data_IF_408259310804
#
_entry.id   IF_408259310804
#
_cell.length_a   1.000
_cell.length_b   1.000
_cell.length_c   1.000
_cell.angle_alpha   90.00
_cell.angle_beta   90.00
_cell.angle_gamma   90.00
#
_symmetry.space_group_name_H-M   'P 1'
#
loop_
_entity.id
_entity.type
_entity.pdbx_description
1 polymer ?
#
# COMPACT_ATOMS: atom_id res chain seq x y z
N UNK A 1 -6.32 -35.84 -24.19
CA UNK A 1 -5.82 -35.17 -23.31
C UNK A 1 -5.06 -33.28 -23.24
N UNK A 2 -5.95 -32.01 -23.36
CA UNK A 2 -5.39 -31.00 -24.01
C UNK A 2 -4.34 -30.74 -22.76
N UNK A 3 -3.06 -30.21 -22.96
CA UNK A 3 -1.52 -30.03 -22.11
C UNK A 3 -2.05 -28.84 -21.59
N UNK A 4 -1.96 -28.40 -20.22
CA UNK A 4 -2.33 -27.46 -19.55
C UNK A 4 -0.81 -26.84 -19.39
N UNK A 5 0.19 -25.99 -20.33
CA UNK A 5 1.43 -25.23 -20.02
C UNK A 5 1.15 -24.71 -18.72
N UNK A 6 1.61 -24.52 -17.68
CA UNK A 6 1.87 -23.38 -16.43
C UNK A 6 3.30 -22.53 -17.32
N UNK A 7 2.88 -21.46 -17.12
CA UNK A 7 3.96 -19.95 -17.72
C UNK A 7 4.49 -19.22 -16.13
N UNK A 8 5.59 -19.47 -16.36
CA UNK A 8 6.50 -18.72 -15.18
C UNK A 8 6.63 -17.21 -14.99
N UNK A 9 6.32 -16.60 -14.27
CA UNK A 9 6.43 -14.88 -14.67
C UNK A 9 8.27 -14.30 -14.66
N UNK A 10 9.20 -14.23 -15.31
CA UNK A 10 10.29 -14.31 -15.04
C UNK A 10 10.89 -12.86 -14.78
N UNK A 11 12.10 -12.80 -14.26
CA UNK A 11 12.99 -11.54 -13.60
C UNK A 11 12.28 -10.11 -14.01
N UNK A 12 12.34 -10.15 -15.68
CA UNK A 12 11.87 -8.82 -16.26
C UNK A 12 10.78 -8.59 -15.99
N UNK A 13 9.51 -9.86 -16.15
CA UNK A 13 7.96 -8.95 -15.79
C UNK A 13 8.27 -8.57 -14.37
N UNK A 14 8.60 -9.22 -13.09
CA UNK A 14 8.13 -8.77 -11.81
C UNK A 14 9.27 -7.13 -11.79
N UNK A 15 10.45 -6.60 -12.66
CA UNK A 15 11.20 -5.31 -12.62
C UNK A 15 10.23 -4.60 -13.02
N UNK A 16 9.40 -5.16 -14.26
CA UNK A 16 8.57 -3.78 -15.50
C UNK A 16 7.57 -3.48 -13.98
N UNK A 17 6.73 -4.68 -13.88
CA UNK A 17 5.88 -4.76 -12.64
C UNK A 17 5.72 -3.31 -11.78
N UNK A 18 7.00 -4.05 -10.86
CA UNK A 18 7.67 -3.35 -9.73
C UNK A 18 7.80 -1.78 -10.20
N UNK A 19 8.23 -1.50 -11.32
CA UNK A 19 8.71 0.17 -12.03
C UNK A 19 7.18 0.70 -12.34
N UNK A 20 5.98 -0.19 -12.73
CA UNK A 20 4.86 0.27 -12.78
C UNK A 20 4.15 1.09 -11.48
N UNK A 21 4.55 0.39 -10.58
CA UNK A 21 4.42 0.56 -8.92
C UNK A 21 4.50 2.03 -8.82
N UNK A 22 5.96 2.03 -8.87
CA UNK A 22 6.68 3.05 -8.61
C UNK A 22 6.37 4.48 -9.51
N UNK A 23 6.61 4.29 -10.53
CA UNK A 23 6.45 5.25 -11.68
C UNK A 23 5.77 5.46 -12.25
N UNK A 24 4.88 4.74 -12.29
CA UNK A 24 3.57 5.00 -13.36
C UNK A 24 3.50 4.33 -14.76
N UNK A 25 2.42 2.92 -14.98
CA UNK A 25 2.28 2.85 -16.54
C UNK A 25 1.08 2.83 -16.31
N UNK A 26 -0.12 2.39 -16.05
CA UNK A 26 -1.49 2.28 -15.68
C UNK A 26 -2.15 2.84 -14.43
N UNK A 27 -1.65 2.02 -13.19
CA UNK A 27 -1.81 3.00 -12.11
C UNK A 27 -0.25 3.14 -11.22
N UNK A 28 0.26 3.86 -10.52
CA UNK A 28 1.11 4.34 -9.69
C UNK A 28 0.62 4.39 -8.03
N UNK A 29 1.36 3.62 -6.97
CA UNK A 29 1.30 3.72 -6.04
C UNK A 29 1.81 5.22 -5.16
N UNK A 30 0.75 6.32 -4.83
CA UNK A 30 1.28 7.69 -4.85
C UNK A 30 0.46 7.91 -3.44
N UNK A 31 0.23 6.87 -2.78
CA UNK A 31 -0.53 7.89 -1.12
C UNK A 31 -0.37 7.14 -0.22
N UNK A 32 -0.79 6.73 1.02
CA UNK A 32 -0.20 6.16 2.56
C UNK A 32 -1.99 6.82 3.14
N UNK A 33 -2.53 5.87 3.74
CA UNK A 33 -3.70 6.11 4.63
C UNK A 33 -3.63 5.50 5.82
N UNK A 34 -3.74 5.85 7.17
CA UNK A 34 -3.57 4.86 8.16
C UNK A 34 -5.33 4.63 8.94
N UNK A 35 -5.15 3.59 9.41
CA UNK A 35 -6.27 2.87 10.27
C UNK A 35 -5.70 2.96 11.61
N UNK A 36 -7.15 2.07 12.36
CA UNK A 36 -6.25 1.46 13.62
C UNK A 36 -7.23 -0.22 13.96
N UNK A 37 -7.57 -0.90 12.49
CA UNK A 37 -8.64 -2.05 12.26
C UNK A 37 -7.68 -3.38 12.33
N UNK A 38 -6.69 -3.15 12.13
CA UNK A 38 -5.26 -3.89 11.68
C UNK A 38 -4.80 -5.14 13.14
N UNK A 39 -4.96 -4.74 14.61
CA UNK A 39 -4.82 -5.72 15.19
C UNK A 39 -5.98 -6.54 16.56
N UNK A 40 -5.85 -7.35 16.90
CA UNK A 40 -6.46 -8.73 17.11
C UNK A 40 -7.39 -7.41 18.29
N UNK A 41 -8.56 -7.37 18.11
CA UNK A 41 -9.23 -6.48 19.23
C UNK A 41 -9.56 -7.43 20.18
N UNK A 42 -9.05 -8.39 20.85
CA UNK A 42 -8.68 -9.38 22.08
C UNK A 42 -7.47 -8.98 22.62
N UNK A 43 -6.49 -9.05 21.97
CA UNK A 43 -5.11 -8.54 22.10
C UNK A 43 -4.57 -7.60 21.20
N UNK A 44 -4.41 -6.37 21.62
CA UNK A 44 -3.84 -5.36 20.92
C UNK A 44 -2.38 -5.08 20.72
N UNK A 45 -1.90 -6.52 20.97
CA UNK A 45 0.04 -6.52 20.57
C UNK A 45 0.32 -7.68 19.80
N UNK A 46 -1.06 -8.31 18.83
CA UNK A 46 -1.35 -8.98 18.11
C UNK A 46 -1.34 -8.54 16.86
N UNK A 47 -0.89 -8.27 15.67
CA UNK A 47 -1.27 -8.15 14.19
C UNK A 47 -2.14 -8.84 13.60
N UNK A 48 -3.19 -8.94 12.61
CA UNK A 48 -3.92 -9.59 12.00
C UNK A 48 -3.33 -9.55 10.77
N UNK A 49 -3.10 -10.86 10.29
CA UNK A 49 -2.99 -11.33 9.01
C UNK A 49 -4.04 -10.02 7.94
N UNK A 50 -3.58 -9.82 6.86
CA UNK A 50 -3.31 -8.76 5.69
C UNK A 50 -4.64 -9.42 5.20
N UNK A 51 -5.52 -9.09 4.73
CA UNK A 51 -6.96 -9.44 4.15
C UNK A 51 -6.30 -9.09 2.36
N UNK A 52 -6.09 -9.75 1.84
CA UNK A 52 -5.36 -10.02 0.20
C UNK A 52 -7.13 -9.80 -0.67
N UNK A 53 -7.88 -9.81 0.12
CA UNK A 53 -9.33 -9.11 -0.89
C UNK A 53 -10.23 -7.82 -0.15
N UNK A 54 -9.37 -7.03 0.67
CA UNK A 54 -10.01 -5.90 1.27
C UNK A 54 -9.99 -4.47 0.36
N UNK A 55 -10.80 -4.50 -0.33
CA UNK A 55 -10.99 -2.97 -0.92
C UNK A 55 -10.62 -1.76 -0.37
N UNK A 56 -10.66 -1.71 1.36
CA UNK A 56 -10.77 -0.27 1.87
C UNK A 56 -9.72 -1.36 3.34
N UNK A 57 -8.98 -0.16 3.83
CA UNK A 57 -7.79 0.03 4.73
C UNK A 57 -9.37 -0.41 6.26
N UNK A 58 -8.69 -1.94 7.00
CA UNK A 58 -9.17 -2.17 7.91
C UNK A 58 -9.40 -0.76 8.80
N UNK A 59 -10.99 -1.03 9.70
CA UNK A 59 -11.26 0.24 10.39
C UNK A 59 -11.65 1.56 10.01
N UNK A 60 -11.64 2.43 10.30
CA UNK A 60 -11.66 3.44 10.05
C UNK A 60 -10.57 4.38 9.82
N UNK A 61 -10.71 5.14 8.12
CA UNK A 61 -9.56 5.98 8.42
C UNK A 61 -9.43 7.11 9.28
N UNK A 62 -8.44 6.75 9.77
CA UNK A 62 -8.11 8.22 10.95
C UNK A 62 -7.28 9.17 9.50
N UNK A 63 -6.55 8.91 9.00
CA UNK A 63 -5.31 9.63 8.68
C UNK A 63 -5.24 9.69 7.37
N UNK A 64 -4.60 10.44 6.38
CA UNK A 64 -4.62 10.52 5.22
C UNK A 64 -5.70 10.55 4.20
N UNK A 65 -5.35 10.31 2.72
CA UNK A 65 -4.80 10.50 2.28
C UNK A 65 -3.69 10.97 1.61
N UNK A 66 -2.58 10.53 2.57
CA UNK A 66 -1.09 11.19 2.02
C UNK A 66 -0.37 11.02 1.26
N UNK A 67 0.64 12.20 0.55
CA UNK A 67 1.58 12.03 -0.43
C UNK A 67 3.21 10.96 0.51
N UNK A 68 2.73 9.88 -0.72
CA UNK A 68 4.70 8.76 -0.27
C UNK A 68 5.55 9.41 -0.05
N UNK A 69 6.55 9.58 1.12
CA UNK A 69 7.45 11.17 0.67
C UNK A 69 8.75 10.57 0.05
N UNK A 70 9.27 9.18 -0.20
CA UNK A 70 9.92 8.69 -1.55
C UNK A 70 10.07 6.90 -1.23
N UNK A 71 10.27 6.86 -2.85
CA UNK A 71 10.74 5.88 -2.94
C UNK A 71 11.83 4.62 -3.15
N UNK A 72 12.60 4.06 -2.61
CA UNK A 72 13.83 3.59 -2.48
C UNK A 72 14.08 2.34 -2.88
N UNK A 73 15.02 1.66 -3.06
CA UNK A 73 14.66 0.28 -3.77
C UNK A 73 15.99 -0.45 -3.31
N UNK A 74 15.33 -1.93 -2.42
CA UNK A 74 16.46 -2.60 -1.55
C UNK A 74 16.69 -3.56 -3.21
N UNK A 75 15.95 -4.03 -4.32
CA UNK A 75 16.46 -4.71 -5.50
C UNK A 75 15.76 -4.11 -6.90
N UNK A 76 16.14 -4.34 -7.83
CA UNK A 76 15.48 -4.01 -8.94
C UNK A 76 14.10 -4.32 -8.93
N UNK A 77 13.71 -5.32 -7.97
CA UNK A 77 11.84 -5.90 -8.28
C UNK A 77 11.57 -5.88 -6.67
N UNK A 78 12.42 -5.10 -6.12
CA UNK A 78 11.65 -4.40 -4.69
C UNK A 78 11.36 -3.27 -4.78
N UNK A 79 10.99 -2.35 -4.92
CA UNK A 79 10.07 -0.88 -4.49
C UNK A 79 10.00 -1.09 -2.83
N UNK A 80 10.08 0.45 -2.39
CA UNK A 80 10.03 0.04 -0.55
C UNK A 80 9.23 1.40 -1.08
N UNK A 81 8.08 1.90 -0.39
CA UNK A 81 7.39 2.93 0.10
C UNK A 81 7.41 3.73 1.24
N UNK A 82 8.28 4.33 1.11
CA UNK A 82 8.61 5.76 2.74
C UNK A 82 7.80 6.32 2.75
N UNK A 83 6.95 6.00 3.73
CA UNK A 83 5.89 6.87 4.10
C UNK A 83 5.97 7.29 5.64
N UNK A 84 6.05 8.95 6.17
CA UNK A 84 6.60 9.36 7.38
C UNK A 84 5.18 10.17 7.90
N UNK A 85 4.83 10.11 8.93
CA UNK A 85 4.37 10.62 9.60
C UNK A 85 5.13 11.86 10.70
N UNK A 86 5.08 13.03 10.55
CA UNK A 86 5.73 13.71 11.22
C UNK A 86 4.92 14.07 12.28
N UNK A 87 6.29 14.80 13.07
CA UNK A 87 5.84 14.91 14.36
C UNK A 87 4.48 16.06 14.63
N UNK A 88 3.52 15.49 15.78
CA UNK A 88 2.63 15.37 15.63
C UNK A 88 1.28 16.11 14.82
N UNK A 89 1.75 14.90 13.48
CA UNK A 89 0.74 15.11 12.23
C UNK A 89 -0.79 13.89 12.53
N UNK A 90 -0.45 13.26 13.80
CA UNK A 90 -1.09 12.78 13.98
C UNK A 90 -1.17 11.83 15.10
N UNK A 91 -2.43 12.15 16.02
CA UNK A 91 -2.05 11.94 17.06
C UNK A 91 -3.41 10.93 17.62
N UNK A 92 -3.57 9.13 18.05
CA UNK A 92 -4.29 8.46 18.10
C UNK A 92 -3.56 7.23 18.08
N UNK A 93 -4.10 6.08 17.39
CA UNK A 93 -4.04 4.67 17.32
C UNK A 93 -3.76 4.51 16.26
N UNK A 94 -2.98 3.70 16.08
CA UNK A 94 -2.52 3.23 14.32
C UNK A 94 -2.13 1.82 14.52
N UNK A 95 -2.74 1.00 13.78
CA UNK A 95 -2.23 -0.63 14.00
C UNK A 95 -2.35 -1.03 12.31
N UNK A 96 -2.79 -0.23 11.70
CA UNK A 96 -2.78 -0.22 9.68
C UNK A 96 -2.12 0.86 8.94
N UNK A 97 -0.98 0.38 8.10
CA UNK A 97 -1.27 1.49 6.82
C UNK A 97 -1.74 0.80 5.14
N UNK A 98 -2.73 1.78 5.00
CA UNK A 98 -2.33 1.08 3.69
C UNK A 98 -2.39 2.06 2.40
N UNK A 99 -1.66 1.52 1.50
CA UNK A 99 -0.97 1.74 0.01
C UNK A 99 -1.73 2.32 -0.90
N UNK A 100 -2.37 3.29 -1.53
CA UNK A 100 -3.73 3.86 -2.28
C UNK A 100 -2.66 4.18 -3.58
N UNK A 101 -2.95 3.43 -4.54
CA UNK A 101 -3.08 3.39 -6.29
C UNK A 101 -3.47 4.32 -6.72
N UNK A 102 -3.31 5.11 -7.41
CA UNK A 102 -4.14 6.05 -8.51
C UNK A 102 -3.66 5.70 -9.79
N UNK A 103 -4.99 5.55 -11.10
CA UNK A 103 -4.90 5.06 -12.32
C UNK A 103 -4.44 6.41 -12.84
N UNK A 104 -3.09 6.35 -13.76
CA UNK A 104 -2.27 7.54 -14.10
C UNK A 104 -2.94 7.50 -15.96
N UNK A 105 -3.20 6.27 -16.24
CA UNK A 105 -3.62 5.99 -17.87
C UNK A 105 -4.64 5.11 -17.85
N UNK A 106 -5.57 5.33 -18.57
CA UNK A 106 -6.42 4.76 -18.89
C UNK A 106 -6.48 4.58 -20.60
N UNK A 107 -6.84 3.44 -21.27
CA UNK A 107 -6.83 2.84 -22.60
C UNK A 107 -8.09 3.42 -22.72
N UNK A 108 -8.33 4.46 -24.09
CA UNK A 108 -9.76 4.61 -24.52
C UNK A 108 -10.44 3.69 -25.24
N UNK A 109 -9.74 2.51 -25.40
CA UNK A 109 -9.85 1.21 -26.39
C UNK A 109 -10.52 0.07 -25.07
N UNK A 110 -10.59 0.72 -24.02
CA UNK A 110 -10.80 -1.06 -22.98
C UNK A 110 -12.72 -0.09 -23.32
N UNK A 111 -13.76 -1.17 -22.95
CA UNK A 111 -14.97 -1.16 -22.94
C UNK A 111 -15.11 -0.36 -21.73
N UNK A 112 -14.40 -0.60 -20.51
CA UNK A 112 -14.95 -0.07 -19.40
C UNK A 112 -13.79 0.73 -18.65
N UNK A 113 -13.32 2.07 -19.45
CA UNK A 113 -11.32 2.26 -19.02
C UNK A 113 -11.95 3.04 -17.56
N UNK A 114 -10.83 2.61 -16.40
CA UNK A 114 -11.19 3.06 -15.42
C UNK A 114 -10.67 4.77 -15.50
N UNK A 115 -11.27 5.72 -14.52
CA UNK A 115 -10.97 7.28 -14.80
C UNK A 115 -9.30 7.39 -14.39
N UNK A 116 -8.37 8.28 -15.28
CA UNK A 116 -7.65 8.56 -14.36
C UNK A 116 -7.90 9.71 -13.10
N UNK A 117 -6.95 9.22 -12.21
CA UNK A 117 -7.36 9.94 -10.73
C UNK A 117 -8.05 9.18 -9.76
N UNK A 118 -8.77 8.12 -10.73
CA UNK A 118 -9.34 7.11 -9.23
C UNK A 118 -8.24 6.28 -8.87
N UNK A 119 -8.44 6.22 -7.72
CA UNK A 119 -8.00 5.48 -6.44
C UNK A 119 -8.49 4.65 -5.44
N UNK A 120 -7.64 3.43 -5.47
CA UNK A 120 -8.02 2.22 -4.61
C UNK A 120 -6.91 1.62 -3.79
N UNK A 121 -7.23 0.96 -2.88
CA UNK A 121 -6.42 0.53 -2.38
C UNK A 121 -5.63 -0.72 -2.94
N UNK A 122 -4.12 -0.33 -2.98
CA UNK A 122 -3.50 -1.41 -2.98
C UNK A 122 -2.68 -2.01 -2.47
N UNK A 123 -2.50 -1.83 -1.31
CA UNK A 123 -1.75 -3.13 0.05
C UNK A 123 -2.08 -2.49 1.04
N UNK A 124 -2.40 -3.15 1.86
CA UNK A 124 -2.39 -3.35 3.20
C UNK A 124 -1.40 -4.17 4.20
N UNK A 125 -0.64 -2.73 5.51
CA UNK A 125 0.26 -3.63 6.68
C UNK A 125 -0.21 -3.45 7.68
N UNK A 126 -0.58 -4.55 8.15
CA UNK A 126 -1.56 -4.89 10.02
C UNK A 126 0.09 -4.58 10.43
N UNK A 127 -0.03 -4.41 11.66
CA UNK A 127 1.10 -4.11 13.45
C UNK A 127 -0.29 -4.36 14.57
N UNK A 128 0.88 -4.89 15.52
CA UNK A 128 0.23 -4.58 16.62
C UNK A 128 -0.21 -3.13 16.98
N UNK A 129 -1.08 -2.99 17.74
CA UNK A 129 -1.62 -1.44 17.94
C UNK A 129 -0.26 -0.60 18.60
N UNK A 130 -0.21 0.77 18.41
CA UNK A 130 0.82 1.79 18.60
C UNK A 130 -0.06 2.82 18.89
N UNK A 131 0.06 3.59 20.13
CA UNK A 131 -0.71 4.95 20.55
C UNK A 131 0.35 6.08 19.94
N UNK A 132 0.19 6.59 19.55
CA UNK A 132 1.03 7.91 18.77
C UNK A 132 0.85 9.22 19.81
N UNK A 133 1.23 10.52 20.42
CA UNK A 133 0.88 11.33 21.20
C UNK A 133 1.31 12.44 19.81
N UNK A 134 1.21 13.80 19.85
CA UNK A 134 1.49 14.68 19.81
C UNK A 134 2.81 15.15 19.83
N UNK A 135 3.91 14.48 21.03
CA UNK A 135 5.12 14.85 20.99
C UNK A 135 5.65 13.66 20.48
N UNK A 136 5.51 12.31 19.93
CA UNK A 136 6.30 11.71 19.19
C UNK A 136 7.37 12.43 18.49
N UNK A 137 8.19 11.63 18.14
CA UNK A 137 9.14 11.89 16.86
C UNK A 137 8.31 11.25 15.69
N UNK A 138 9.10 11.75 14.51
CA UNK A 138 8.69 11.18 13.25
C UNK A 138 8.63 9.70 13.27
N UNK A 139 6.96 9.15 12.22
CA UNK A 139 7.01 7.31 12.43
C UNK A 139 7.26 7.37 11.17
N UNK A 140 8.24 6.36 10.95
CA UNK A 140 8.29 6.56 9.32
C UNK A 140 7.93 4.65 8.82
N UNK A 141 7.33 4.40 7.74
CA UNK A 141 7.04 3.06 6.94
C UNK A 141 7.60 2.59 5.77
N UNK A 142 8.41 1.64 6.01
CA UNK A 142 9.48 1.09 4.52
C UNK A 142 8.18 0.14 4.71
N UNK A 143 7.05 0.42 3.46
CA UNK A 143 6.61 -0.68 3.09
C UNK A 143 6.45 -1.66 1.37
N UNK A 144 6.71 -2.54 1.93
CA UNK A 144 7.63 -3.38 0.16
C UNK A 144 6.14 -4.34 -0.22
N UNK A 145 5.45 -3.71 -1.80
CA UNK A 145 4.97 -5.08 -2.15
C UNK A 145 5.94 -6.06 -2.72
N UNK A 146 5.28 -7.67 -2.17
CA UNK A 146 5.71 -9.06 -2.67
C UNK A 146 5.41 -9.09 -4.14
N UNK A 147 6.08 -9.79 -4.77
CA UNK A 147 5.69 -10.03 -6.19
C UNK A 147 5.85 -11.83 -6.18
#
# INVERSE_FOLDING_TARGET
MSFAAKALVTTLAKQHTARSWAYGSSFQVKYFSISAGGHDPTDPTTALAADASAVAIPGVVLFGPEAIDSITWESITCPTFVCTLDQGEYTGELSSVGLIAEFVYADASDPDPPLVGDQFLYAIYNRPRVSLTSTDGPTTFNLMPFL
#
